data_IF_969375930215
#
_entry.id   IF_969375930215
#
_cell.length_a   1.000
_cell.length_b   1.000
_cell.length_c   1.000
_cell.angle_alpha   90.00
_cell.angle_beta   90.00
_cell.angle_gamma   90.00
#
_symmetry.space_group_name_H-M   'P 1'
#
loop_
_entity.id
_entity.type
_entity.pdbx_description
1 polymer ?
#
# COMPACT_ATOMS: atom_id res chain seq x y z
N UNK A 1 6.84 -15.76 26.97
CA UNK A 1 6.59 -14.17 26.18
C UNK A 1 6.65 -13.38 27.78
N UNK A 2 7.92 -12.73 27.37
CA UNK A 2 7.87 -11.37 28.54
C UNK A 2 7.41 -9.99 28.89
N UNK A 3 5.92 -10.11 28.44
CA UNK A 3 5.31 -8.78 27.88
C UNK A 3 5.39 -8.20 29.60
N UNK A 4 5.37 -8.78 30.64
CA UNK A 4 5.00 -8.08 31.85
C UNK A 4 6.77 -7.25 32.03
N UNK A 5 7.87 -8.32 31.57
CA UNK A 5 9.09 -8.02 31.91
C UNK A 5 9.74 -6.80 30.88
N UNK A 6 8.87 -6.28 30.02
CA UNK A 6 8.98 -5.73 28.96
C UNK A 6 8.53 -3.96 29.23
N UNK A 7 7.43 -4.36 30.53
CA UNK A 7 6.56 -3.03 30.84
C UNK A 7 7.15 -2.66 32.31
N UNK A 8 7.63 -3.85 33.17
CA UNK A 8 8.65 -3.50 34.36
C UNK A 8 9.99 -2.62 34.08
N UNK A 9 10.73 -2.77 32.45
CA UNK A 9 11.72 -2.15 32.57
C UNK A 9 10.85 -0.48 32.10
N UNK A 10 10.07 -0.52 31.79
CA UNK A 10 9.58 0.81 31.17
C UNK A 10 8.83 1.62 32.37
N UNK A 11 8.26 1.05 33.20
CA UNK A 11 8.22 1.92 34.08
C UNK A 11 9.22 2.28 35.01
N UNK A 12 10.41 1.25 35.25
CA UNK A 12 11.85 1.44 35.85
C UNK A 12 12.38 2.34 35.10
N UNK A 13 12.43 3.32 34.11
CA UNK A 13 13.15 3.88 33.63
C UNK A 13 12.30 4.87 32.55
N UNK A 14 11.23 5.31 33.64
CA UNK A 14 10.47 5.96 32.85
C UNK A 14 10.88 7.77 32.20
N UNK A 15 12.01 7.81 32.86
CA UNK A 15 12.96 9.33 32.81
C UNK A 15 13.14 9.11 31.19
N UNK A 16 13.37 7.59 30.92
CA UNK A 16 14.02 7.83 28.85
C UNK A 16 12.26 7.32 28.01
N UNK A 17 11.52 6.54 28.65
CA UNK A 17 10.64 6.16 28.12
C UNK A 17 9.58 7.45 27.66
N UNK A 18 9.45 8.76 28.65
CA UNK A 18 8.64 9.66 28.49
C UNK A 18 8.88 10.39 27.42
N UNK A 19 10.49 11.11 27.53
CA UNK A 19 10.75 12.06 26.01
C UNK A 19 10.91 11.14 24.82
N UNK A 20 11.09 10.01 24.61
CA UNK A 20 10.55 9.25 23.84
C UNK A 20 9.45 8.88 23.12
N UNK A 21 8.34 8.82 24.05
CA UNK A 21 7.32 8.49 23.89
C UNK A 21 6.76 9.90 23.19
N UNK A 22 6.75 11.14 24.22
CA UNK A 22 6.45 12.79 23.41
C UNK A 22 7.77 13.00 21.85
N UNK A 23 8.66 12.39 21.96
CA UNK A 23 8.98 12.88 20.46
C UNK A 23 8.21 11.80 19.11
N UNK A 24 7.82 10.50 19.50
CA UNK A 24 7.13 10.09 18.82
C UNK A 24 5.66 10.40 18.24
N UNK A 25 4.95 11.13 19.29
CA UNK A 25 3.99 11.69 19.37
C UNK A 25 3.87 13.13 18.64
N UNK A 26 4.80 13.98 18.93
CA UNK A 26 5.42 15.18 18.10
C UNK A 26 5.84 14.76 16.67
N UNK A 27 6.02 13.75 16.57
CA UNK A 27 6.41 13.06 14.88
C UNK A 27 5.16 12.74 14.17
N UNK A 28 4.21 12.13 14.92
CA UNK A 28 2.98 11.80 14.08
C UNK A 28 2.02 13.08 13.98
N UNK A 29 2.28 14.10 15.03
CA UNK A 29 0.98 15.20 14.77
C UNK A 29 2.30 15.95 13.69
N UNK A 30 3.05 16.01 13.84
CA UNK A 30 3.82 16.72 12.90
C UNK A 30 3.27 16.21 11.15
N UNK A 31 3.52 14.47 10.69
CA UNK A 31 2.72 14.37 9.54
C UNK A 31 1.50 14.58 9.78
N UNK A 32 0.92 14.56 10.56
CA UNK A 32 -0.61 14.62 10.66
C UNK A 32 -1.19 15.75 9.88
N UNK A 33 -0.71 16.92 10.50
CA UNK A 33 -0.77 18.14 10.00
C UNK A 33 -0.02 18.66 8.95
N UNK A 34 1.07 18.41 8.18
CA UNK A 34 1.96 18.16 7.48
C UNK A 34 1.17 17.57 6.18
N UNK A 35 0.18 16.57 6.08
CA UNK A 35 -0.19 15.68 4.89
C UNK A 35 -1.36 16.54 4.75
N UNK A 36 -1.92 16.80 2.92
CA UNK A 36 -2.68 17.62 2.88
C UNK A 36 -4.10 16.74 2.61
N UNK A 37 -5.24 17.42 3.15
CA UNK A 37 -6.57 16.55 3.17
C UNK A 37 -6.72 16.48 1.79
N UNK A 38 -7.60 15.29 1.42
CA UNK A 38 -8.00 15.08 -0.27
C UNK A 38 -9.67 15.09 0.24
N UNK A 39 -10.45 15.63 -1.17
CA UNK A 39 -11.92 15.74 -1.03
C UNK A 39 -12.10 15.04 -2.30
N UNK A 40 -13.03 14.01 -2.35
CA UNK A 40 -13.51 13.38 -3.25
C UNK A 40 -14.79 13.74 -4.01
N UNK A 41 -14.75 13.76 -5.35
CA UNK A 41 -16.30 14.18 -5.67
C UNK A 41 -16.97 13.06 -7.00
N UNK A 42 -18.12 12.36 -6.54
CA UNK A 42 -18.78 11.21 -7.64
C UNK A 42 -19.54 12.37 -8.81
N UNK A 43 -19.17 11.44 -9.82
CA UNK A 43 -20.66 12.19 -10.94
C UNK A 43 -20.68 10.60 -11.96
N UNK A 44 -22.25 10.44 -12.21
CA UNK A 44 -22.53 9.19 -13.12
C UNK A 44 -23.11 9.69 -14.37
N UNK A 45 -22.77 8.81 -15.69
CA UNK A 45 -23.80 9.10 -16.97
C UNK A 45 -23.78 7.66 -17.31
N UNK A 46 -25.00 7.78 -17.96
CA UNK A 46 -26.18 6.62 -18.19
C UNK A 46 -26.26 6.72 -20.17
N UNK A 47 -25.42 5.86 -20.55
CA UNK A 47 -25.78 6.39 -22.13
C UNK A 47 -27.00 5.19 -22.28
N UNK A 48 -27.52 6.29 -23.00
CA UNK A 48 -29.11 5.50 -23.61
C UNK A 48 -29.50 5.78 -25.36
N UNK A 49 -30.04 5.16 -25.88
CA UNK A 49 -30.56 4.73 -27.15
C UNK A 49 -31.34 6.41 -27.28
N UNK A 50 -31.59 6.53 -28.44
CA UNK A 50 -31.91 7.98 -28.32
C UNK A 50 -33.59 7.89 -28.79
N UNK A 51 -34.56 8.43 -28.31
CA UNK A 51 -35.91 8.38 -28.50
C UNK A 51 -36.15 7.64 -30.03
N UNK A 52 -35.65 8.33 -30.86
CA UNK A 52 -36.07 7.96 -32.63
C UNK A 52 -35.55 6.57 -32.75
N UNK A 53 -34.67 5.90 -31.77
CA UNK A 53 -34.08 4.18 -32.04
C UNK A 53 -32.76 4.59 -32.71
N UNK A 54 -32.58 3.18 -32.82
CA UNK A 54 -30.78 3.05 -33.45
C UNK A 54 -30.96 3.39 -35.03
N UNK A 55 -32.19 3.21 -35.74
CA UNK A 55 -32.11 3.18 -37.22
C UNK A 55 -33.10 4.41 -37.97
N UNK A 56 -32.06 5.20 -39.03
CA UNK A 56 -33.30 5.72 -39.38
C UNK A 56 -33.53 5.31 -40.73
N UNK A 57 -34.90 5.50 -41.38
CA UNK A 57 -35.35 4.99 -42.57
C UNK A 57 -35.33 6.05 -43.11
N UNK A 58 -33.95 5.81 -44.75
CA UNK A 58 -33.90 6.96 -45.12
C UNK A 58 -34.42 6.79 -46.70
N UNK A 59 -35.20 7.34 -47.18
CA UNK A 59 -36.18 7.43 -48.65
C UNK A 59 -37.00 5.95 -49.05
N UNK A 60 -37.99 5.48 -49.64
CA UNK A 60 -38.82 4.95 -50.17
C UNK A 60 -37.78 3.28 -50.73
N UNK A 61 -36.83 3.26 -50.27
CA UNK A 61 -36.21 2.49 -51.26
C UNK A 61 -35.77 1.59 -50.19
N UNK A 62 -36.02 1.65 -48.78
CA UNK A 62 -35.47 0.65 -47.47
C UNK A 62 -34.04 0.84 -47.79
N UNK A 63 -33.38 2.18 -47.69
CA UNK A 63 -31.84 1.96 -46.96
C UNK A 63 -32.08 2.69 -45.95
N UNK A 64 -31.85 1.49 -45.01
CA UNK A 64 -32.16 1.87 -43.17
C UNK A 64 -30.66 2.44 -43.06
N UNK A 65 -30.24 3.61 -42.39
CA UNK A 65 -28.87 3.85 -42.05
C UNK A 65 -28.51 3.35 -40.32
N UNK A 66 -28.05 2.35 -39.88
CA UNK A 66 -28.16 1.96 -38.83
C UNK A 66 -27.00 2.87 -37.22
N UNK A 67 -27.21 3.02 -36.35
CA UNK A 67 -25.67 3.84 -35.93
C UNK A 67 -24.59 2.35 -35.67
N UNK A 68 -23.59 2.48 -35.81
CA UNK A 68 -22.67 1.47 -35.52
C UNK A 68 -22.34 1.21 -35.24
N UNK A 69 -22.46 2.39 -33.38
CA UNK A 69 -22.31 1.99 -32.12
C UNK A 69 -23.41 1.34 -31.85
N UNK A 70 -24.52 1.27 -31.78
CA UNK A 70 -25.74 0.57 -31.28
C UNK A 70 -26.12 -0.60 -32.37
N UNK A 71 -25.53 -1.31 -33.09
CA UNK A 71 -25.86 -2.54 -34.25
C UNK A 71 -25.62 -3.59 -33.39
N UNK A 72 -24.75 -3.71 -32.26
CA UNK A 72 -24.54 -4.54 -31.78
C UNK A 72 -25.34 -5.18 -30.35
N UNK A 73 -25.90 -5.95 -29.70
CA UNK A 73 -26.67 -6.50 -28.84
C UNK A 73 -26.28 -5.99 -27.19
N UNK A 74 -25.01 -5.51 -27.19
CA UNK A 74 -23.96 -4.80 -25.86
C UNK A 74 -23.33 -3.25 -26.50
N UNK A 75 -24.64 -2.89 -27.54
CA UNK A 75 -23.51 -1.25 -28.24
C UNK A 75 -23.11 -0.22 -27.21
N UNK A 76 -24.29 0.05 -26.46
CA UNK A 76 -24.04 0.71 -25.50
C UNK A 76 -23.19 0.54 -24.71
N UNK A 77 -23.29 -0.59 -23.81
CA UNK A 77 -22.14 -1.27 -23.07
C UNK A 77 -20.17 -0.85 -23.67
N UNK A 78 -20.14 -1.47 -24.83
CA UNK A 78 -18.68 -1.58 -25.48
C UNK A 78 -18.23 -0.07 -25.88
N UNK A 79 -19.73 0.92 -26.06
CA UNK A 79 -19.10 2.22 -26.48
C UNK A 79 -18.81 2.98 -24.89
N UNK A 80 -19.56 2.54 -23.66
CA UNK A 80 -19.40 3.25 -22.35
C UNK A 80 -17.86 2.92 -22.27
N UNK A 81 -17.59 1.24 -22.27
CA UNK A 81 -16.40 0.77 -21.83
C UNK A 81 -15.04 1.53 -22.33
N UNK A 82 -14.96 1.80 -24.03
CA UNK A 82 -14.24 2.45 -24.60
C UNK A 82 -13.66 3.63 -24.69
N UNK A 83 -14.89 4.86 -24.03
CA UNK A 83 -14.73 5.76 -23.24
C UNK A 83 -14.61 5.84 -21.98
N UNK A 84 -14.33 4.80 -20.94
CA UNK A 84 -13.93 4.43 -20.08
C UNK A 84 -12.51 4.51 -19.80
N UNK A 85 -11.75 3.44 -21.13
CA UNK A 85 -10.71 3.59 -21.69
C UNK A 85 -9.61 4.89 -22.10
N UNK A 86 -10.69 5.19 -22.88
CA UNK A 86 -9.87 6.82 -23.54
C UNK A 86 -9.86 7.47 -22.46
N UNK A 87 -10.61 8.06 -21.64
CA UNK A 87 -10.47 8.79 -20.18
C UNK A 87 -9.89 8.39 -19.22
N UNK A 88 -9.37 7.31 -18.97
CA UNK A 88 -7.99 6.93 -18.61
C UNK A 88 -6.69 6.66 -18.70
N UNK A 89 -6.57 7.22 -20.51
CA UNK A 89 -5.51 6.93 -21.09
C UNK A 89 -4.58 8.35 -20.40
N UNK A 90 -3.08 7.86 -20.44
CA UNK A 90 -2.18 9.27 -19.89
C UNK A 90 -2.58 10.28 -20.34
N UNK A 91 -2.79 10.56 -21.97
CA UNK A 91 -2.67 11.22 -22.83
C UNK A 91 -4.04 12.86 -22.70
N UNK A 92 -5.22 11.84 -22.20
CA UNK A 92 -6.19 12.59 -21.24
C UNK A 92 -6.07 12.99 -20.23
N UNK A 93 -5.50 11.96 -19.25
CA UNK A 93 -5.21 12.47 -17.70
C UNK A 93 -4.20 13.86 -17.91
N UNK A 94 -3.30 13.34 -18.21
CA UNK A 94 -2.60 15.07 -18.72
C UNK A 94 -2.75 15.79 -19.43
N UNK A 95 -3.83 15.73 -20.30
CA UNK A 95 -5.10 16.96 -20.68
C UNK A 95 -6.11 17.65 -19.53
N UNK A 96 -6.33 16.45 -19.00
CA UNK A 96 -7.39 16.97 -17.55
C UNK A 96 -6.57 17.57 -16.64
N UNK A 97 -5.79 17.03 -16.23
CA UNK A 97 -5.22 17.18 -14.74
C UNK A 97 -3.78 18.38 -14.95
N UNK A 98 -3.91 19.26 -14.07
CA UNK A 98 -3.18 20.51 -14.10
C UNK A 98 -1.20 19.87 -13.51
N UNK A 99 -0.61 19.77 -14.33
CA UNK A 99 0.62 19.53 -14.09
C UNK A 99 1.36 20.49 -12.27
N UNK A 100 1.12 18.94 -11.49
CA UNK A 100 1.91 19.65 -9.98
C UNK A 100 0.39 20.23 -9.11
N UNK A 101 -1.04 19.75 -9.40
CA UNK A 101 -2.20 20.56 -8.72
C UNK A 101 -1.87 19.32 -7.71
N UNK A 102 -1.23 17.34 -8.11
CA UNK A 102 -1.55 16.53 -7.36
C UNK A 102 -3.45 16.38 -7.28
N UNK A 103 -4.40 16.95 -7.87
CA UNK A 103 -5.35 15.92 -8.49
C UNK A 103 -5.29 14.80 -9.24
N UNK A 104 -6.37 14.24 -8.99
CA UNK A 104 -6.33 12.93 -9.85
C UNK A 104 -8.10 12.45 -9.82
N UNK A 105 -8.23 11.93 -11.27
CA UNK A 105 -9.24 11.03 -11.22
C UNK A 105 -9.51 9.97 -12.07
N UNK A 106 -10.52 9.27 -11.54
CA UNK A 106 -10.49 8.11 -12.50
C UNK A 106 -11.72 7.65 -12.86
N UNK A 107 -11.80 6.80 -14.14
CA UNK A 107 -13.10 6.52 -14.72
C UNK A 107 -13.74 5.08 -14.65
N UNK A 108 -14.44 4.70 -14.31
CA UNK A 108 -15.41 3.26 -14.34
C UNK A 108 -16.62 3.14 -14.70
N UNK A 109 -16.95 1.77 -14.56
CA UNK A 109 -18.38 1.42 -14.60
C UNK A 109 -19.21 1.68 -13.87
N UNK A 110 -18.69 2.16 -12.32
CA UNK A 110 -19.32 2.47 -11.18
C UNK A 110 -19.85 1.08 -10.16
N UNK A 111 -19.16 -0.05 -10.68
CA UNK A 111 -19.17 -1.47 -10.46
C UNK A 111 -20.47 -1.80 -10.64
N UNK A 112 -21.67 -1.61 -11.58
CA UNK A 112 -22.64 -1.80 -11.96
C UNK A 112 -22.67 -2.25 -13.25
N UNK A 113 -23.23 -3.46 -13.99
CA UNK A 113 -22.99 -4.11 -15.13
C UNK A 113 -24.28 -3.05 -16.11
N UNK A 114 -23.82 -2.46 -17.24
CA UNK A 114 -24.71 -1.78 -17.33
C UNK A 114 -23.77 -0.54 -18.65
N UNK A 115 -24.62 0.17 -19.25
CA UNK A 115 -23.91 1.34 -19.96
C UNK A 115 -23.75 2.58 -19.23
N UNK A 116 -23.07 2.79 -17.67
CA UNK A 116 -22.93 3.45 -17.15
C UNK A 116 -21.31 4.33 -17.09
N UNK A 117 -21.29 5.42 -16.98
CA UNK A 117 -19.48 6.01 -17.36
C UNK A 117 -19.98 6.75 -15.63
N UNK A 118 -18.61 6.06 -14.26
CA UNK A 118 -18.52 6.54 -13.14
C UNK A 118 -17.10 7.43 -13.45
N UNK A 119 -17.12 8.76 -13.10
CA UNK A 119 -16.20 9.60 -12.58
C UNK A 119 -15.81 9.65 -10.88
N UNK A 120 -14.75 9.37 -10.83
CA UNK A 120 -14.34 10.15 -9.30
C UNK A 120 -13.57 10.88 -9.57
N UNK A 121 -12.99 11.96 -8.89
CA UNK A 121 -11.95 12.80 -9.09
C UNK A 121 -11.51 13.26 -7.09
N UNK A 122 -10.08 13.28 -7.11
CA UNK A 122 -10.03 13.63 -5.80
C UNK A 122 -8.88 15.01 -6.05
N UNK A 123 -9.26 15.78 -5.01
CA UNK A 123 -8.29 17.36 -5.31
C UNK A 123 -8.20 17.87 -3.68
N UNK A 124 -7.28 18.66 -3.73
CA UNK A 124 -6.73 19.07 -2.34
C UNK A 124 -8.13 20.19 -1.84
N UNK A 125 -8.90 20.47 -3.02
CA UNK A 125 -10.18 21.64 -2.77
C UNK A 125 -11.34 20.59 -3.42
N UNK A 126 -12.13 21.26 -2.04
CA UNK A 126 -14.01 20.43 -2.43
C UNK A 126 -14.01 21.11 -4.09
N UNK A 127 -13.99 22.78 -4.10
CA UNK A 127 -14.53 22.89 -5.53
C UNK A 127 -13.23 22.41 -6.75
N UNK A 128 -12.03 21.92 -6.80
CA UNK A 128 -11.86 21.30 -7.57
C UNK A 128 -12.03 19.80 -8.08
N UNK A 129 -12.02 19.41 -7.15
CA UNK A 129 -12.98 17.94 -6.98
C UNK A 129 -14.25 18.18 -8.36
N UNK A 130 -15.51 18.99 -7.88
CA UNK A 130 -16.12 19.13 -8.73
C UNK A 130 -15.95 19.28 -9.91
N UNK A 131 -15.21 20.52 -10.30
CA UNK A 131 -15.05 21.26 -11.30
C UNK A 131 -14.20 19.64 -12.31
N UNK A 132 -13.54 19.35 -11.37
CA UNK A 132 -12.58 17.94 -12.19
C UNK A 132 -13.96 16.88 -13.02
N UNK A 133 -14.76 16.48 -12.12
CA UNK A 133 -15.30 15.65 -12.20
C UNK A 133 -16.37 16.37 -13.82
N UNK A 134 -16.86 17.72 -13.87
CA UNK A 134 -17.68 18.04 -14.66
C UNK A 134 -16.99 18.40 -16.08
N UNK A 135 -15.59 18.46 -16.11
CA UNK A 135 -14.72 18.92 -17.00
C UNK A 135 -14.54 16.91 -17.81
N UNK A 136 -14.47 16.01 -16.99
CA UNK A 136 -14.27 15.02 -17.11
C UNK A 136 -15.71 14.51 -17.80
N UNK A 137 -17.03 14.66 -17.50
CA UNK A 137 -18.16 14.08 -18.32
C UNK A 137 -18.08 15.34 -18.94
N UNK A 138 -17.86 16.25 -19.27
CA UNK A 138 -17.71 17.47 -20.65
C UNK A 138 -16.88 16.29 -21.62
N UNK A 139 -15.87 16.21 -21.34
CA UNK A 139 -14.84 15.37 -22.44
C UNK A 139 -15.66 14.45 -23.01
N UNK A 140 -16.18 13.43 -21.98
CA UNK A 140 -17.45 11.75 -22.52
C UNK A 140 -18.09 12.17 -23.21
N UNK A 141 -19.14 13.57 -23.05
CA UNK A 141 -19.37 14.11 -24.21
C UNK A 141 -19.14 14.20 -25.45
N UNK A 142 -18.18 14.91 -24.94
CA UNK A 142 -17.39 15.53 -26.57
C UNK A 142 -16.77 14.17 -27.30
N UNK A 143 -16.58 13.18 -26.65
CA UNK A 143 -15.51 11.98 -27.19
C UNK A 143 -16.63 11.50 -28.22
N UNK A 144 -17.45 10.96 -27.21
CA UNK A 144 -18.55 10.51 -27.78
C UNK A 144 -19.17 10.90 -28.94
N UNK A 145 -19.76 12.60 -28.98
CA UNK A 145 -19.77 12.98 -30.34
C UNK A 145 -18.71 12.77 -31.40
N UNK A 146 -18.07 13.26 -31.40
CA UNK A 146 -16.38 13.29 -32.54
C UNK A 146 -16.40 11.50 -32.43
N UNK A 147 -16.64 10.65 -31.82
CA UNK A 147 -16.57 9.38 -32.60
C UNK A 147 -18.02 8.88 -33.47
N UNK A 148 -18.73 9.87 -32.83
CA UNK A 148 -20.38 8.95 -33.44
C UNK A 148 -20.19 10.11 -35.33
N UNK A 149 -20.06 10.70 -35.17
CA UNK A 149 -19.38 12.43 -36.44
C UNK A 149 -18.51 11.42 -37.18
N UNK A 150 -17.21 11.03 -36.71
CA UNK A 150 -16.80 10.11 -37.39
C UNK A 150 -16.97 9.15 -38.29
N UNK A 151 -17.70 8.39 -37.24
CA UNK A 151 -18.32 6.93 -37.56
C UNK A 151 -19.52 7.27 -38.79
N UNK A 152 -20.02 8.63 -39.10
CA UNK A 152 -20.83 8.92 -40.09
C UNK A 152 -22.49 8.11 -39.77
N UNK A 153 -22.60 8.30 -38.37
CA UNK A 153 -23.70 7.68 -37.51
C UNK A 153 -24.81 9.19 -38.36
N UNK A 154 -26.24 8.62 -38.39
CA UNK A 154 -27.01 9.53 -38.72
C UNK A 154 -27.13 10.39 -37.09
N UNK A 155 -27.38 11.37 -37.24
CA UNK A 155 -27.64 12.65 -36.07
C UNK A 155 -28.80 12.34 -34.95
N UNK A 156 -29.97 11.48 -35.39
CA UNK A 156 -31.07 10.91 -35.55
C UNK A 156 -30.86 9.87 -34.41
N UNK A 157 -29.79 9.35 -34.58
CA UNK A 157 -29.78 7.74 -34.27
C UNK A 157 -28.38 8.35 -32.84
N UNK A 158 -27.95 9.39 -32.63
CA UNK A 158 -27.11 9.07 -31.78
C UNK A 158 -27.30 8.76 -30.33
N UNK A 159 -26.37 8.24 -29.47
CA UNK A 159 -26.10 7.68 -28.56
C UNK A 159 -26.35 9.06 -27.57
N UNK A 160 -27.95 8.86 -26.66
CA UNK A 160 -28.06 10.16 -25.54
C UNK A 160 -26.95 10.03 -24.58
N UNK A 161 -26.93 10.66 -23.62
CA UNK A 161 -26.36 10.66 -22.44
C UNK A 161 -27.04 10.94 -21.43
N UNK A 162 -27.08 10.50 -20.48
CA UNK A 162 -28.40 10.69 -19.23
C UNK A 162 -27.99 11.30 -17.84
N UNK A 163 -27.82 12.49 -17.36
CA UNK A 163 -26.94 12.75 -15.96
C UNK A 163 -27.87 12.10 -15.24
N UNK A 164 -27.02 10.60 -14.38
CA UNK A 164 -27.86 10.19 -13.45
C UNK A 164 -27.64 10.64 -12.10
N UNK A 165 -26.60 10.62 -11.80
CA UNK A 165 -25.92 11.58 -10.41
C UNK A 165 -24.78 13.09 -10.62
N UNK A 166 -25.55 13.96 -10.36
CA UNK A 166 -24.85 15.35 -10.89
C UNK A 166 -23.40 15.57 -9.62
N UNK A 167 -22.43 15.92 -9.93
CA UNK A 167 -21.33 15.71 -9.19
C UNK A 167 -21.78 15.67 -7.93
N UNK A 168 -21.30 15.44 -7.17
CA UNK A 168 -21.81 15.30 -5.37
C UNK A 168 -21.27 16.18 -4.58
N UNK A 169 -21.38 16.34 -3.26
CA UNK A 169 -20.87 17.34 -2.72
C UNK A 169 -19.86 16.67 -2.25
N UNK A 170 -18.33 17.66 -2.21
CA UNK A 170 -16.95 16.77 -1.80
C UNK A 170 -16.94 16.51 -0.82
N UNK A 171 -16.55 15.25 -0.51
CA UNK A 171 -17.12 14.27 0.92
C UNK A 171 -14.96 14.72 1.37
N UNK A 172 -14.70 14.58 2.46
CA UNK A 172 -13.56 15.02 3.27
C UNK A 172 -12.79 13.77 3.43
N UNK A 173 -11.63 13.05 2.47
CA UNK A 173 -11.34 11.69 2.48
C UNK A 173 -10.15 11.95 3.81
N UNK A 174 -9.91 11.61 5.08
CA UNK A 174 -9.22 11.72 5.54
C UNK A 174 -8.89 10.45 6.00
N UNK A 175 -8.80 9.32 5.76
CA UNK A 175 -8.29 7.94 5.35
C UNK A 175 -6.56 7.61 5.20
N UNK A 176 -6.10 8.75 4.27
CA UNK A 176 -5.07 9.04 3.62
C UNK A 176 -3.92 8.96 5.13
N UNK A 177 -4.34 10.65 5.69
CA UNK A 177 -4.13 11.32 6.67
C UNK A 177 -3.71 10.38 7.99
N UNK A 178 -4.99 9.26 8.01
CA UNK A 178 -4.62 8.65 9.66
C UNK A 178 -3.92 7.25 9.41
N UNK A 179 -3.79 6.73 8.06
CA UNK A 179 -2.79 5.81 7.95
C UNK A 179 -1.31 6.22 7.93
N UNK A 180 -0.70 7.57 7.50
CA UNK A 180 0.35 8.10 7.48
C UNK A 180 1.05 8.59 8.93
N UNK A 181 -0.39 8.84 9.48
CA UNK A 181 0.52 9.52 10.84
C UNK A 181 0.38 7.96 12.22
N UNK A 182 -0.93 6.87 11.97
CA UNK A 182 -0.34 5.59 12.53
C UNK A 182 0.62 4.81 11.86
N UNK A 183 1.03 4.92 11.05
CA UNK A 183 2.28 4.34 10.44
C UNK A 183 3.78 5.35 10.97
N UNK A 184 3.78 6.00 11.36
CA UNK A 184 4.70 7.15 11.87
C UNK A 184 4.71 7.16 13.17
N UNK A 185 3.60 6.79 13.85
CA UNK A 185 3.41 6.82 14.88
C UNK A 185 4.10 4.94 15.64
N UNK A 186 3.81 4.30 14.65
CA UNK A 186 4.00 2.59 15.31
C UNK A 186 5.65 2.51 15.25
N UNK A 187 6.25 3.40 13.75
CA UNK A 187 7.68 3.54 13.88
C UNK A 187 8.44 4.37 14.75
N UNK A 188 7.65 5.21 15.32
CA UNK A 188 8.07 5.95 16.48
C UNK A 188 8.38 5.36 17.59
N UNK A 189 7.71 4.76 17.99
CA UNK A 189 7.27 4.00 19.44
C UNK A 189 8.46 2.54 19.14
N UNK A 190 8.72 1.69 17.79
CA UNK A 190 9.26 0.66 17.81
C UNK A 190 10.49 1.58 17.95
N UNK A 191 11.43 2.29 17.54
CA UNK A 191 12.58 3.24 17.51
C UNK A 191 12.62 4.00 18.81
N UNK A 192 11.70 3.79 19.82
CA UNK A 192 11.49 4.00 21.20
C UNK A 192 11.84 3.08 21.84
N UNK A 193 11.82 1.37 21.65
CA UNK A 193 11.80 0.59 22.38
C UNK A 193 13.19 -0.03 22.17
N UNK A 194 13.75 0.07 20.69
CA UNK A 194 14.97 -0.10 20.31
C UNK A 194 16.01 1.10 21.05
N UNK A 195 15.95 2.04 21.30
CA UNK A 195 16.71 2.91 21.98
C UNK A 195 16.77 2.75 23.54
N UNK A 196 15.78 1.72 24.30
CA UNK A 196 15.38 2.02 25.53
C UNK A 196 16.37 0.57 25.63
N UNK A 197 16.42 -0.38 25.00
CA UNK A 197 16.98 -1.43 25.28
C UNK A 197 18.21 -1.57 25.00
N UNK A 198 18.32 -0.74 23.83
CA UNK A 198 20.46 -0.66 23.38
C UNK A 198 20.49 0.17 24.52
N UNK A 199 20.14 1.45 25.43
CA UNK A 199 20.90 1.83 26.46
C UNK A 199 21.17 0.61 27.53
N UNK A 200 20.05 0.05 27.69
CA UNK A 200 20.14 -0.79 28.69
C UNK A 200 21.45 -2.21 28.48
N UNK A 201 21.39 -2.74 27.50
CA UNK A 201 22.41 -3.28 27.27
C UNK A 201 23.62 -2.88 26.92
N UNK A 202 23.90 -1.88 26.27
CA UNK A 202 25.27 -1.31 26.73
C UNK A 202 25.79 -1.09 27.99
N UNK A 203 24.77 -0.48 29.02
CA UNK A 203 25.10 0.08 30.39
C UNK A 203 25.47 -1.19 31.10
N UNK A 204 24.76 -2.42 30.82
CA UNK A 204 24.69 -3.17 31.40
C UNK A 204 26.45 -4.02 31.04
N UNK A 205 27.05 -3.95 29.76
CA UNK A 205 27.75 -4.60 29.12
C UNK A 205 29.27 -4.30 29.99
N UNK A 206 28.80 -2.23 30.16
CA UNK A 206 29.79 -1.39 30.83
C UNK A 206 30.14 -1.48 32.01
N UNK A 207 29.29 -2.45 32.98
CA UNK A 207 29.67 -2.63 34.32
C UNK A 207 30.07 -3.90 34.75
N UNK A 208 29.66 -4.73 33.31
CA UNK A 208 30.39 -6.03 33.75
C UNK A 208 31.88 -6.14 32.89
N UNK A 209 32.43 -4.61 32.26
CA UNK A 209 33.87 -4.88 32.36
C UNK A 209 34.54 -4.17 33.40
N UNK A 210 33.50 -3.30 34.48
CA UNK A 210 34.57 -2.85 35.56
C UNK A 210 34.27 -3.65 36.48
N UNK A 211 33.53 -5.48 36.55
CA UNK A 211 33.64 -5.46 37.73
C UNK A 211 34.56 -6.81 37.31
N UNK A 212 34.87 -7.29 36.30
CA UNK A 212 35.98 -8.53 35.84
C UNK A 212 36.99 -8.10 35.72
N UNK A 213 37.37 -7.04 36.66
CA UNK A 213 38.77 -6.51 36.51
C UNK A 213 39.82 -6.66 37.87
N UNK A 214 38.52 -7.22 38.91
CA UNK A 214 39.48 -7.57 40.39
C UNK A 214 39.66 -9.00 40.58
N UNK A 215 39.33 -10.13 39.71
CA UNK A 215 39.42 -11.20 39.89
C UNK A 215 40.81 -12.02 39.06
N UNK A 216 42.06 -11.32 39.16
CA UNK A 216 42.63 -11.46 37.92
C UNK A 216 44.28 -11.67 38.70
N UNK A 217 43.92 -10.93 40.45
CA UNK A 217 45.50 -10.90 41.27
C UNK A 217 45.67 -11.72 42.50
N UNK A 218 44.90 -12.55 42.79
CA UNK A 218 44.70 -13.32 43.68
C UNK A 218 45.58 -14.78 44.04
N UNK A 219 45.96 -15.03 42.76
CA UNK A 219 46.29 -16.64 42.37
C UNK A 219 47.86 -16.97 42.21
N UNK A 220 48.42 -15.86 42.53
CA UNK A 220 49.99 -16.16 42.22
C UNK A 220 51.25 -15.57 43.51
N UNK A 221 51.06 -17.05 43.99
CA UNK A 221 52.67 -16.89 44.77
C UNK A 221 52.60 -17.25 46.30
N UNK A 222 52.64 -18.61 46.81
CA UNK A 222 53.39 -18.84 47.92
C UNK A 222 53.88 -20.08 47.73
N UNK A 223 55.20 -20.38 47.43
CA UNK A 223 55.95 -21.60 47.34
C UNK A 223 56.62 -22.44 48.50
N UNK A 224 56.73 -23.52 48.34
CA UNK A 224 57.57 -24.93 48.91
C UNK A 224 57.82 -24.79 50.65
N UNK A 225 57.93 -25.84 50.86
CA UNK A 225 58.79 -26.67 51.66
C UNK A 225 58.63 -28.13 52.03
N UNK A 226 59.49 -29.08 52.10
CA UNK A 226 59.40 -30.47 52.79
C UNK A 226 59.35 -31.75 52.09
N UNK A 227 59.95 -32.34 50.94
CA UNK A 227 60.33 -33.69 50.93
C UNK A 227 59.39 -34.76 51.78
N UNK A 228 59.37 -36.24 51.24
CA UNK A 228 59.82 -37.73 51.29
C UNK A 228 58.93 -38.66 50.35
N UNK A 229 59.82 -38.72 49.68
CA UNK A 229 59.55 -39.99 48.77
C UNK A 229 60.71 -41.35 49.50
N UNK A 230 60.02 -42.95 49.69
CA UNK A 230 60.23 -43.44 48.44
C UNK A 230 58.85 -44.67 48.65
N UNK A 231 58.81 -45.14 47.72
CA UNK A 231 58.50 -46.59 46.66
C UNK A 231 57.34 -47.28 47.48
N UNK A 232 56.59 -47.23 46.43
CA UNK A 232 55.98 -48.97 46.39
C UNK A 232 55.06 -48.88 44.79
N UNK A 233 55.47 -50.11 43.85
CA UNK A 233 54.93 -50.66 42.81
C UNK A 233 54.08 -49.96 41.76
N UNK A 234 54.27 -50.19 40.62
CA UNK A 234 53.98 -51.21 39.25
C UNK A 234 52.49 -51.20 39.89
N UNK A 235 52.03 -51.48 38.75
CA UNK A 235 52.18 -51.75 37.31
C UNK A 235 51.22 -52.00 36.53
N UNK A 236 51.72 -51.75 34.95
CA UNK A 236 50.70 -51.50 34.01
C UNK A 236 49.24 -51.35 33.39
N UNK A 237 49.26 -51.14 31.76
CA UNK A 237 48.27 -51.20 30.71
C UNK A 237 47.52 -50.14 30.36
N UNK A 238 48.29 -49.49 29.45
CA UNK A 238 47.71 -48.58 27.89
C UNK A 238 46.75 -49.80 27.35
N UNK A 239 45.92 -49.59 26.04
CA UNK A 239 45.50 -48.51 25.73
C UNK A 239 43.99 -49.22 25.21
N UNK A 240 43.33 -47.84 24.63
CA UNK A 240 42.25 -48.30 22.94
C UNK A 240 40.95 -46.94 23.16
N UNK A 241 41.24 -47.15 21.57
CA UNK A 241 40.29 -46.85 20.99
C UNK A 241 39.46 -45.38 20.27
N UNK A 242 40.31 -44.87 19.61
CA UNK A 242 39.86 -43.64 18.56
C UNK A 242 38.56 -44.39 17.27
N UNK A 243 37.60 -44.15 17.35
CA UNK A 243 37.31 -44.21 15.84
C UNK A 243 35.98 -43.10 15.30
N UNK A 244 36.56 -41.98 14.85
CA UNK A 244 34.89 -41.29 13.82
C UNK A 244 34.43 -42.76 12.90
N UNK A 245 32.96 -41.84 12.90
CA UNK A 245 32.48 -41.64 11.43
C UNK A 245 30.77 -41.42 11.37
N UNK A 246 31.05 -40.19 11.05
CA UNK A 246 30.36 -38.82 10.11
C UNK A 246 29.71 -40.08 8.79
N UNK A 247 28.88 -40.14 8.22
CA UNK A 247 28.23 -40.05 7.25
C UNK A 247 26.57 -39.53 6.44
N UNK A 248 26.92 -39.09 5.66
CA UNK A 248 25.43 -38.45 5.27
C UNK A 248 25.02 -39.01 3.48
N UNK A 249 24.30 -39.31 3.27
CA UNK A 249 23.69 -39.62 1.76
C UNK A 249 21.87 -39.65 1.76
N UNK A 250 21.62 -39.35 1.79
CA UNK A 250 20.93 -38.39 -0.22
C UNK A 250 20.86 -40.04 -0.89
N UNK A 251 19.15 -39.17 -1.20
CA UNK A 251 18.05 -39.74 -2.61
C UNK A 251 17.78 -41.40 -2.81
N UNK A 252 16.48 -41.24 -3.86
CA UNK A 252 16.06 -41.81 -5.00
C UNK A 252 15.29 -43.34 -4.59
N UNK A 253 14.23 -43.23 -4.65
CA UNK A 253 13.56 -44.00 -5.37
C UNK A 253 11.86 -44.35 -4.52
N UNK A 254 10.74 -44.42 -5.77
CA UNK A 254 10.31 -44.73 -7.25
C UNK A 254 9.32 -43.90 -7.14
N UNK A 255 8.82 -43.59 -8.64
CA UNK A 255 7.68 -43.81 -9.35
C UNK A 255 6.82 -45.31 -9.55
N UNK A 256 5.65 -44.81 -9.25
CA UNK A 256 4.53 -45.93 -9.65
C UNK A 256 3.41 -45.60 -9.79
N UNK A 257 2.03 -45.61 -10.66
CA UNK A 257 0.72 -45.55 -10.94
C UNK A 257 0.18 -43.93 -11.30
#
# INVERSE_FOLDING_TARGET
MDFWKTLLVLVRRWYVAVPVFVVALGAAGFVFATTPAYYDSTGLLLLTTPPGGSVVESDPLQKRTLNPLLGFDDGLKISATMLIQNLNSPAVMQELTTAGSGDSYSVSNGQVDGPFIAVKADSKSPDNARKMVEKVLARARQELDTRQTTLQAPKQTFITVSEVITPTQPVKQVSGKMRGAGAALVLGIAACLTVAYGLESYSVRRRRRTEGGDDAETGAGAEDSATADPLALLELEEPGGSLARQRNSSSLHRASS
#
